data_IF_018314197855
#
_entry.id   IF_018314197855
#
_cell.length_a   1.000
_cell.length_b   1.000
_cell.length_c   1.000
_cell.angle_alpha   90.00
_cell.angle_beta   90.00
_cell.angle_gamma   90.00
#
_symmetry.space_group_name_H-M   'P 1'
#
loop_
_entity.id
_entity.type
_entity.pdbx_description
1 polymer ?
#
# COMPACT_ATOMS: atom_id res chain seq x y z
N UNK A 1 -15.52 17.39 8.90
CA UNK A 1 -14.48 17.28 7.79
C UNK A 1 -15.28 17.56 6.52
N UNK A 2 -14.56 18.71 5.78
CA UNK A 2 -15.07 19.25 4.45
C UNK A 2 -13.94 18.78 3.71
N UNK A 3 -14.53 17.76 2.57
CA UNK A 3 -13.83 17.38 1.78
C UNK A 3 -14.14 17.42 0.09
N UNK A 4 -13.65 18.31 -0.88
CA UNK A 4 -14.61 17.83 -2.59
C UNK A 4 -13.15 18.15 -3.17
N UNK A 5 -13.48 16.60 -4.05
CA UNK A 5 -12.41 16.00 -4.71
C UNK A 5 -12.95 15.73 -5.63
N UNK A 6 -12.00 15.26 -7.05
CA UNK A 6 -12.87 14.84 -8.40
C UNK A 6 -13.72 13.40 -8.21
N UNK A 7 -13.78 12.87 -7.16
CA UNK A 7 -14.42 11.65 -6.85
C UNK A 7 -15.19 11.55 -5.99
N UNK A 8 -15.16 12.28 -5.14
CA UNK A 8 -16.19 12.12 -3.62
C UNK A 8 -15.75 13.73 -2.96
N UNK A 9 -17.39 14.22 -2.67
CA UNK A 9 -17.32 15.16 -2.26
C UNK A 9 -18.23 14.59 -0.48
N UNK A 10 -18.01 15.16 0.47
CA UNK A 10 -18.42 15.18 1.98
C UNK A 10 -18.14 16.65 2.26
N UNK A 11 -19.57 16.63 3.14
CA UNK A 11 -19.54 17.81 3.71
C UNK A 11 -19.56 17.04 5.27
N UNK A 12 -19.11 18.49 6.25
CA UNK A 12 -19.23 18.24 7.79
C UNK A 12 -19.22 16.84 8.78
N UNK A 13 -18.66 15.80 7.68
CA UNK A 13 -18.71 14.80 8.09
C UNK A 13 -17.70 14.50 9.67
N UNK A 14 -18.47 13.87 10.49
CA UNK A 14 -17.28 13.54 11.60
C UNK A 14 -17.28 11.91 11.56
N UNK A 15 -16.22 11.83 12.26
CA UNK A 15 -16.19 10.13 12.57
C UNK A 15 -15.60 10.10 13.99
N UNK A 16 -16.61 9.27 14.95
CA UNK A 16 -16.38 9.17 15.70
C UNK A 16 -17.00 7.76 16.12
N UNK A 17 -16.02 6.16 16.76
CA UNK A 17 -14.57 6.69 17.92
C UNK A 17 -13.74 7.30 16.85
N UNK A 18 -12.32 7.85 16.88
CA UNK A 18 -10.96 8.10 16.13
C UNK A 18 -10.68 6.43 16.65
N UNK A 19 -10.19 6.07 15.57
CA UNK A 19 -8.98 4.87 15.55
C UNK A 19 -8.18 4.68 16.78
N UNK A 20 -8.38 3.19 17.54
CA UNK A 20 -7.28 3.03 19.08
C UNK A 20 -6.17 3.47 18.63
N UNK A 21 -5.20 2.72 17.61
CA UNK A 21 -3.90 2.97 16.45
C UNK A 21 -3.39 4.49 16.77
N UNK A 22 -2.04 4.61 17.35
CA UNK A 22 -1.47 5.76 16.89
C UNK A 22 -0.01 5.72 16.68
N UNK A 23 -0.15 6.66 15.66
CA UNK A 23 -0.77 8.26 15.40
C UNK A 23 -2.07 8.11 14.62
N UNK A 24 -1.78 6.73 13.42
CA UNK A 24 -3.01 6.23 12.84
C UNK A 24 -2.83 5.22 12.20
N UNK A 25 -3.99 4.47 11.68
CA UNK A 25 -4.01 2.64 11.31
C UNK A 25 -3.19 3.08 10.25
N UNK A 26 -2.10 2.16 9.89
CA UNK A 26 -0.96 1.94 8.55
C UNK A 26 -2.06 1.39 7.42
N UNK A 27 -1.65 2.40 5.95
CA UNK A 27 -2.49 2.21 5.29
C UNK A 27 -1.60 1.55 3.78
N UNK A 28 -2.08 0.16 3.82
CA UNK A 28 -1.24 -0.35 2.40
C UNK A 28 -2.28 0.04 0.91
N UNK A 29 -1.11 0.22 0.25
CA UNK A 29 -1.25 -0.08 -1.28
C UNK A 29 -1.10 -1.05 -2.16
N UNK A 30 -1.86 -2.04 -2.50
CA UNK A 30 -1.81 -2.70 -3.30
C UNK A 30 -1.62 -2.38 -5.24
N UNK A 31 -0.86 -3.62 -5.37
CA UNK A 31 -0.61 -3.89 -7.07
C UNK A 31 0.77 -2.90 -7.91
N UNK A 32 0.99 -3.30 -8.69
CA UNK A 32 2.38 -3.61 -9.39
C UNK A 32 2.26 -2.34 -10.86
N UNK A 33 1.32 -1.82 -11.02
CA UNK A 33 1.04 -0.51 -11.49
C UNK A 33 2.19 0.56 -12.04
N UNK A 34 2.47 1.20 -12.67
CA UNK A 34 3.23 2.12 -12.11
C UNK A 34 2.70 3.33 -11.27
N UNK A 35 1.36 3.56 -11.40
CA UNK A 35 0.43 4.33 -10.90
C UNK A 35 -0.11 3.95 -9.44
N UNK A 36 -0.28 2.41 -9.28
CA UNK A 36 -0.35 1.97 -8.09
C UNK A 36 1.05 2.54 -6.80
N UNK A 37 2.45 1.77 -7.54
CA UNK A 37 3.80 2.26 -7.00
C UNK A 37 3.91 3.86 -6.42
N UNK A 38 3.45 4.53 -7.67
CA UNK A 38 3.59 6.09 -7.13
C UNK A 38 2.68 6.48 -6.11
N UNK A 39 1.67 5.95 -5.97
CA UNK A 39 0.45 6.32 -4.78
C UNK A 39 1.13 5.57 -3.46
N UNK A 40 1.22 4.22 -3.80
CA UNK A 40 2.55 3.71 -2.64
C UNK A 40 3.99 4.39 -1.84
N UNK A 41 4.08 5.06 -2.97
CA UNK A 41 5.61 5.86 -2.76
C UNK A 41 4.99 7.48 -2.32
N UNK A 42 3.91 7.64 -2.36
CA UNK A 42 3.27 8.98 -1.85
C UNK A 42 2.50 9.35 -0.88
N UNK A 43 1.90 7.99 -0.76
CA UNK A 43 0.49 7.87 0.51
C UNK A 43 0.33 6.81 1.53
N UNK A 44 1.19 5.69 0.99
CA UNK A 44 1.28 4.34 1.88
C UNK A 44 2.09 4.25 2.96
N UNK A 45 2.05 3.67 4.08
CA UNK A 45 2.61 2.99 4.58
C UNK A 45 3.34 1.75 4.34
N UNK A 46 2.89 1.05 3.64
CA UNK A 46 3.25 0.10 2.95
C UNK A 46 2.60 -0.47 1.65
N UNK A 47 3.46 -1.37 1.24
CA UNK A 47 3.38 -2.01 -0.80
C UNK A 47 3.09 -3.03 -0.74
N UNK A 48 1.59 -3.46 -1.06
CA UNK A 48 1.49 -4.58 -1.43
C UNK A 48 1.28 -5.05 -3.06
N UNK A 49 2.09 -6.46 -2.92
CA UNK A 49 2.01 -6.99 -4.25
C UNK A 49 1.92 -8.44 -4.32
N UNK A 50 1.54 -9.44 -5.54
CA UNK A 50 1.03 -10.31 -5.38
C UNK A 50 2.76 -11.29 -6.08
N UNK A 51 2.85 -12.38 -5.85
CA UNK A 51 4.01 -13.45 -6.32
C UNK A 51 4.82 -12.66 -7.51
N UNK A 52 5.96 -12.56 -7.83
CA UNK A 52 6.85 -12.24 -8.61
C UNK A 52 8.13 -12.85 -8.22
N UNK A 53 8.84 -13.07 -9.83
CA UNK A 53 10.39 -13.32 -9.46
C UNK A 53 11.22 -12.30 -8.25
N UNK A 54 11.82 -12.97 -7.24
CA UNK A 54 12.79 -11.93 -6.44
C UNK A 54 13.50 -10.96 -7.44
N UNK A 55 14.25 -11.15 -8.42
CA UNK A 55 14.40 -9.93 -8.82
C UNK A 55 13.80 -8.86 -10.03
N UNK A 56 12.45 -9.22 -10.13
CA UNK A 56 11.20 -8.24 -10.72
C UNK A 56 11.24 -7.58 -9.19
N UNK A 57 10.55 -8.53 -7.77
CA UNK A 57 9.93 -7.26 -6.19
C UNK A 57 11.18 -6.44 -6.61
N UNK A 58 12.63 -6.75 -6.44
CA UNK A 58 13.68 -5.61 -6.30
C UNK A 58 13.79 -4.44 -7.03
N UNK A 59 13.18 -4.74 -8.12
CA UNK A 59 13.82 -3.45 -9.43
C UNK A 59 11.93 -2.13 -8.95
N UNK A 60 11.25 -3.01 -8.90
CA UNK A 60 9.86 -2.50 -8.52
C UNK A 60 9.78 -1.60 -7.35
N UNK A 61 10.58 -2.13 -6.02
CA UNK A 61 10.33 -1.71 -5.09
C UNK A 61 11.67 -0.48 -5.09
N UNK A 62 12.97 -0.44 -5.74
CA UNK A 62 13.37 0.48 -6.17
C UNK A 62 12.80 1.79 -6.65
N UNK A 63 11.79 1.27 -7.80
CA UNK A 63 10.99 1.94 -8.55
C UNK A 63 10.00 2.97 -7.59
N UNK A 64 9.62 2.30 -6.28
CA UNK A 64 8.29 3.04 -5.07
C UNK A 64 9.69 3.96 -4.34
N UNK A 65 10.89 3.47 -4.23
CA UNK A 65 12.02 4.29 -3.41
C UNK A 65 12.27 5.62 -4.43
N UNK A 66 11.97 5.64 -5.56
CA UNK A 66 12.95 6.65 -6.52
C UNK A 66 11.64 7.55 -6.50
N UNK A 67 10.11 7.48 -5.95
CA UNK A 67 9.45 8.55 -6.59
C UNK A 67 9.30 9.55 -4.71
N UNK A 68 8.62 10.65 -5.37
CA UNK A 68 8.56 11.89 -3.79
C UNK A 68 7.35 11.12 -2.86
N UNK A 69 8.15 10.74 -1.63
CA UNK A 69 7.73 9.79 -0.36
C UNK A 69 6.72 11.56 0.13
N UNK A 70 5.82 11.35 -0.33
CA UNK A 70 4.42 12.65 0.62
C UNK A 70 3.32 11.82 1.78
N UNK A 71 3.11 12.69 2.83
CA UNK A 71 2.51 12.45 3.88
C UNK A 71 3.17 12.20 5.41
N UNK A 72 1.97 12.29 6.50
CA UNK A 72 2.61 12.37 7.54
C UNK A 72 2.73 10.84 8.87
N UNK A 73 3.55 10.43 8.48
CA UNK A 73 4.39 9.16 9.42
C UNK A 73 4.50 7.78 8.76
N UNK A 74 6.00 7.44 8.64
CA UNK A 74 6.42 6.34 8.30
C UNK A 74 6.23 6.01 6.55
N UNK A 75 6.58 6.56 5.63
CA UNK A 75 6.78 6.68 4.07
C UNK A 75 7.11 5.15 3.84
N UNK A 76 6.25 4.40 2.80
CA UNK A 76 7.04 3.29 1.93
C UNK A 76 8.13 3.05 2.02
N UNK A 77 8.50 4.41 1.27
CA UNK A 77 10.52 4.38 1.05
C UNK A 77 10.64 3.33 1.87
N UNK A 78 10.99 3.41 2.82
CA UNK A 78 11.52 2.96 3.72
C UNK A 78 11.07 1.57 4.60
N UNK A 79 10.14 0.97 3.96
CA UNK A 79 9.64 -0.46 4.54
C UNK A 79 9.47 -0.81 3.58
N UNK A 80 10.08 -2.90 3.56
CA UNK A 80 9.91 -3.75 2.75
C UNK A 80 8.66 -3.98 2.63
N UNK A 81 8.32 -4.51 1.13
CA UNK A 81 7.05 -4.96 0.38
C UNK A 81 6.39 -5.76 1.04
N UNK A 82 5.62 -6.04 1.45
CA UNK A 82 4.97 -7.21 1.73
C UNK A 82 4.81 -8.18 0.71
N UNK A 83 5.16 -8.96 0.35
CA UNK A 83 4.89 -10.37 -0.73
C UNK A 83 3.59 -10.81 -0.11
N UNK A 84 3.07 -11.12 -0.87
CA UNK A 84 2.20 -12.19 -0.85
C UNK A 84 2.14 -13.03 -2.09
N UNK A 85 3.21 -14.26 -1.74
CA UNK A 85 3.27 -15.33 -3.07
C UNK A 85 1.94 -16.11 -2.94
N UNK A 86 0.97 -15.99 -3.39
CA UNK A 86 0.37 -16.76 -4.12
C UNK A 86 0.29 -18.06 -4.65
N UNK A 87 0.69 -19.19 -4.13
CA UNK A 87 1.04 -20.10 -4.59
C UNK A 87 -0.59 -20.86 -5.06
N UNK A 88 -0.56 -20.36 -6.29
CA UNK A 88 -1.99 -21.18 -7.06
C UNK A 88 -2.16 -22.54 -7.23
N UNK A 89 -2.43 -23.13 -5.97
CA UNK A 89 -2.72 -24.40 -5.83
C UNK A 89 -3.57 -25.34 -7.27
N UNK A 90 -3.34 -26.62 -7.41
CA UNK A 90 -4.35 -26.51 -8.84
C UNK A 90 -5.82 -26.78 -8.74
N UNK A 91 -6.26 -25.97 -7.59
CA UNK A 91 -7.44 -26.31 -7.09
C UNK A 91 -8.66 -25.14 -7.10
N UNK A 92 -7.71 -23.50 -7.38
CA UNK A 92 -7.82 -21.94 -7.54
C UNK A 92 -8.08 -21.69 -5.82
N UNK A 93 -7.31 -22.30 -4.88
CA UNK A 93 -7.26 -21.71 -3.55
C UNK A 93 -6.20 -21.11 -3.54
N UNK A 94 -6.52 -19.77 -3.10
CA UNK A 94 -5.44 -18.88 -2.68
C UNK A 94 -4.70 -19.14 -1.44
N UNK A 95 -3.75 -19.66 -0.85
CA UNK A 95 -3.51 -19.65 0.59
C UNK A 95 -1.92 -18.83 0.47
N UNK A 96 -2.40 -17.75 1.18
CA UNK A 96 -1.34 -16.35 1.21
C UNK A 96 -0.02 -16.54 2.31
N UNK A 97 1.15 -16.83 1.80
CA UNK A 97 2.38 -16.86 2.34
C UNK A 97 3.15 -15.53 2.81
N UNK A 98 3.13 -15.31 3.69
CA UNK A 98 4.01 -13.46 4.09
C UNK A 98 5.69 -13.55 4.06
N UNK A 99 6.42 -13.24 3.03
CA UNK A 99 7.53 -12.97 3.53
C UNK A 99 7.84 -11.66 3.85
N UNK A 100 8.41 -11.90 5.23
CA UNK A 100 8.75 -10.09 5.47
C UNK A 100 10.59 -10.16 4.92
#
# INVERSE_FOLDING_TARGET
MSFEGKYYRVHDAEITPKPFQEPTPPIWIGGDSKRSMQLAAELGDGWLVHGHQPGDIDKMFQNIRSNPCRGRGAPVCGKEPIVEVFEQLPLGACVGGFVS
#
